data_IF_982473244228
#
_entry.id   IF_982473244228
#
_cell.length_a   1.000
_cell.length_b   1.000
_cell.length_c   1.000
_cell.angle_alpha   90.00
_cell.angle_beta   90.00
_cell.angle_gamma   90.00
#
_symmetry.space_group_name_H-M   'P 1'
#
loop_
_entity.id
_entity.type
_entity.pdbx_description
1 polymer ?
#
# COMPACT_ATOMS: atom_id res chain seq x y z
N UNK A 1 24.38 -51.31 53.59
CA UNK A 1 24.76 -49.67 53.80
C UNK A 1 23.94 -48.85 53.13
N UNK A 2 23.28 -47.48 53.98
CA UNK A 2 22.68 -46.85 53.21
C UNK A 2 22.47 -45.14 52.50
N UNK A 3 21.94 -44.74 51.67
CA UNK A 3 20.07 -44.45 52.17
C UNK A 3 19.91 -43.99 50.81
N UNK A 4 18.72 -44.57 50.04
CA UNK A 4 17.20 -44.02 50.92
C UNK A 4 16.75 -42.56 50.63
N UNK A 5 15.76 -42.11 49.98
CA UNK A 5 14.29 -43.01 49.01
C UNK A 5 13.80 -42.08 48.00
N UNK A 6 13.59 -42.59 47.15
CA UNK A 6 12.22 -42.38 46.94
C UNK A 6 10.71 -42.04 46.94
N UNK A 7 9.93 -41.11 46.96
CA UNK A 7 8.98 -41.70 45.98
C UNK A 7 8.15 -40.42 45.68
N UNK A 8 6.83 -40.34 45.10
CA UNK A 8 6.02 -41.01 43.76
C UNK A 8 5.21 -40.06 43.86
N UNK A 9 4.45 -40.41 42.65
CA UNK A 9 2.79 -40.31 42.44
C UNK A 9 2.47 -38.41 42.31
N UNK A 10 1.15 -37.86 40.77
CA UNK A 10 0.73 -38.31 40.11
C UNK A 10 0.15 -37.71 39.45
N UNK A 11 -0.26 -37.81 38.39
CA UNK A 11 -1.28 -37.33 37.37
C UNK A 11 -2.24 -35.96 37.32
N UNK A 12 -1.67 -35.37 36.44
CA UNK A 12 -3.47 -34.97 35.63
C UNK A 12 -4.27 -34.45 36.61
N UNK A 13 -4.81 -32.88 36.72
CA UNK A 13 -5.78 -32.21 35.92
C UNK A 13 -5.86 -31.16 35.93
N UNK A 14 -5.90 -30.87 34.24
CA UNK A 14 -6.35 -29.75 33.88
C UNK A 14 -7.38 -29.34 34.13
N UNK A 15 -7.58 -28.03 34.97
CA UNK A 15 -8.60 -27.04 34.35
C UNK A 15 -9.05 -26.12 35.26
N UNK A 16 -9.10 -24.99 34.25
CA UNK A 16 -9.74 -23.48 34.98
C UNK A 16 -9.02 -22.86 36.07
N UNK A 17 -8.30 -21.92 35.93
CA UNK A 17 -7.98 -20.54 36.30
C UNK A 17 -7.46 -19.81 35.29
N UNK A 18 -8.32 -18.45 35.73
CA UNK A 18 -8.54 -16.97 34.78
C UNK A 18 -6.62 -16.72 35.24
N UNK A 19 -6.02 -15.84 34.23
CA UNK A 19 -5.20 -14.96 34.82
C UNK A 19 -5.88 -13.67 35.02
N UNK A 20 -5.52 -13.42 36.08
CA UNK A 20 -6.33 -12.09 37.26
C UNK A 20 -5.13 -10.85 36.32
N UNK A 21 -6.52 -9.81 36.58
CA UNK A 21 -6.37 -8.11 35.88
C UNK A 21 -5.04 -7.71 36.71
N UNK A 22 -4.22 -8.48 37.77
CA UNK A 22 -3.22 -7.73 38.54
C UNK A 22 -2.08 -7.67 38.00
N UNK A 23 -1.73 -8.17 37.35
CA UNK A 23 -0.27 -7.83 36.99
C UNK A 23 -0.25 -7.11 36.11
N UNK A 24 -0.75 -6.16 35.57
CA UNK A 24 -0.92 -4.92 34.62
C UNK A 24 -0.37 -3.58 35.26
N UNK A 25 -1.28 -3.84 36.91
CA UNK A 25 -0.73 -2.37 37.65
C UNK A 25 0.78 -2.37 38.57
N UNK A 26 1.28 -3.39 38.50
CA UNK A 26 2.69 -3.73 39.49
C UNK A 26 3.65 -3.07 38.93
N UNK A 27 3.65 -3.19 37.58
CA UNK A 27 4.67 -2.86 36.28
C UNK A 27 4.25 -1.43 35.94
N UNK A 28 3.11 -1.39 35.60
CA UNK A 28 3.16 0.06 35.55
C UNK A 28 2.86 1.03 36.68
N UNK A 29 2.72 0.71 37.88
CA UNK A 29 3.14 1.40 38.99
C UNK A 29 4.32 1.38 39.23
N UNK A 30 5.54 0.60 38.98
CA UNK A 30 6.88 0.37 39.26
C UNK A 30 7.41 1.28 38.20
N UNK A 31 7.20 1.52 37.11
CA UNK A 31 7.48 2.40 35.75
C UNK A 31 7.04 3.46 35.80
N UNK A 32 6.12 3.95 36.69
CA UNK A 32 5.52 5.49 36.24
C UNK A 32 6.53 5.59 38.08
N UNK A 33 6.63 4.69 38.84
CA UNK A 33 7.05 5.33 39.95
C UNK A 33 8.61 5.93 40.04
N UNK A 34 9.41 4.91 39.19
CA UNK A 34 10.75 4.87 38.43
C UNK A 34 10.96 6.41 37.80
N UNK A 35 9.83 6.66 37.01
CA UNK A 35 10.00 7.88 35.41
C UNK A 35 9.37 8.98 37.10
N UNK A 36 8.73 8.80 38.07
CA UNK A 36 8.37 10.41 38.77
C UNK A 36 9.18 10.17 39.83
N UNK A 37 9.90 9.54 40.24
CA UNK A 37 11.30 9.66 40.68
C UNK A 37 12.66 10.34 40.55
N UNK A 38 12.56 9.54 38.90
CA UNK A 38 13.84 10.04 37.88
C UNK A 38 13.63 11.67 37.78
N UNK A 39 12.18 11.86 37.32
CA UNK A 39 11.88 13.59 37.19
C UNK A 39 11.94 14.41 38.41
N UNK A 40 11.39 14.04 39.18
CA UNK A 40 11.73 14.77 40.94
C UNK A 40 13.36 14.89 40.74
N UNK A 41 14.03 13.76 40.54
CA UNK A 41 15.50 14.16 40.83
C UNK A 41 16.10 15.15 40.05
N UNK A 42 15.65 14.91 38.44
CA UNK A 42 16.25 15.71 37.63
C UNK A 42 15.79 17.31 37.79
N UNK A 43 14.41 17.55 38.47
CA UNK A 43 13.87 18.78 38.36
C UNK A 43 15.25 19.22 39.88
N UNK A 44 14.80 18.20 41.12
CA UNK A 44 15.78 18.40 42.59
C UNK A 44 17.01 19.28 42.09
N UNK A 45 17.65 18.10 41.09
CA UNK A 45 19.23 18.59 40.52
C UNK A 45 19.12 19.87 40.01
N UNK A 46 18.49 20.55 38.85
CA UNK A 46 17.78 21.28 38.26
C UNK A 46 17.56 22.54 39.15
N UNK A 47 16.92 22.72 40.08
CA UNK A 47 17.03 23.81 41.29
C UNK A 47 18.06 24.18 41.86
N UNK A 48 18.67 22.67 42.52
CA UNK A 48 19.87 22.63 43.16
C UNK A 48 21.02 23.45 42.20
N UNK A 49 21.26 23.21 40.62
CA UNK A 49 22.32 23.23 39.99
C UNK A 49 21.80 24.97 39.50
N UNK A 50 20.91 25.33 39.30
CA UNK A 50 20.31 27.22 38.96
C UNK A 50 20.55 27.39 40.00
N UNK A 51 20.27 27.24 41.60
CA UNK A 51 21.03 28.07 42.63
C UNK A 51 21.88 27.81 42.68
N UNK A 52 23.18 26.83 42.76
CA UNK A 52 24.68 27.28 42.79
C UNK A 52 25.39 27.75 41.02
N UNK A 53 24.99 28.17 40.15
CA UNK A 53 25.76 28.33 39.34
C UNK A 53 24.83 29.34 38.29
N UNK A 54 23.49 29.86 38.60
CA UNK A 54 22.70 30.52 38.15
C UNK A 54 22.92 30.26 36.24
N UNK A 55 22.69 28.66 36.31
CA UNK A 55 22.85 28.07 35.05
C UNK A 55 21.96 26.79 35.06
N UNK A 56 21.20 26.30 34.36
CA UNK A 56 20.66 24.63 35.12
C UNK A 56 21.56 24.08 34.34
N UNK A 57 21.40 22.22 34.92
CA UNK A 57 22.14 21.28 34.45
C UNK A 57 21.92 20.94 32.83
N UNK A 58 22.27 21.90 31.74
CA UNK A 58 22.21 21.88 30.49
C UNK A 58 23.91 20.89 30.26
N UNK A 59 24.27 21.07 30.78
CA UNK A 59 25.72 19.56 30.46
C UNK A 59 25.27 17.96 30.42
N UNK A 60 24.12 17.63 30.57
CA UNK A 60 23.87 16.09 30.80
C UNK A 60 22.63 15.96 29.90
N UNK A 61 22.77 15.84 28.96
CA UNK A 61 21.00 15.66 27.59
C UNK A 61 21.13 14.22 27.24
N UNK A 62 22.44 13.54 27.45
CA UNK A 62 23.36 12.32 27.60
C UNK A 62 22.28 11.10 27.85
N UNK A 63 21.65 11.73 29.75
CA UNK A 63 21.12 10.80 30.55
C UNK A 63 19.24 10.69 30.38
N UNK A 64 18.89 12.37 29.97
CA UNK A 64 17.43 12.75 29.78
C UNK A 64 17.13 11.68 28.45
N UNK A 65 18.22 11.80 26.99
CA UNK A 65 17.36 10.92 26.27
C UNK A 65 17.48 9.63 26.54
N UNK A 66 17.63 8.70 27.71
CA UNK A 66 17.77 7.41 27.73
C UNK A 66 16.44 7.30 28.65
N UNK A 67 16.03 7.66 29.68
CA UNK A 67 15.25 7.64 30.54
C UNK A 67 13.81 8.57 31.11
N UNK A 68 13.99 9.36 30.24
CA UNK A 68 12.53 10.26 30.14
C UNK A 68 11.89 10.71 29.34
N UNK A 69 11.02 10.41 29.72
CA UNK A 69 9.93 10.84 28.52
C UNK A 69 10.29 12.63 27.88
N UNK A 70 11.01 12.88 26.90
CA UNK A 70 11.64 14.25 26.92
C UNK A 70 10.78 15.01 26.29
N UNK A 71 9.75 15.04 25.10
CA UNK A 71 8.72 15.59 25.10
C UNK A 71 8.01 16.17 26.38
N UNK A 72 7.26 15.00 27.14
CA UNK A 72 6.75 15.48 28.60
C UNK A 72 7.70 16.24 29.40
N UNK A 73 8.51 16.28 29.27
CA UNK A 73 9.72 16.73 30.15
C UNK A 73 9.85 18.26 29.89
N UNK A 74 9.71 18.64 28.65
CA UNK A 74 9.65 20.08 28.25
C UNK A 74 8.38 20.63 28.17
N UNK A 75 7.32 19.93 28.04
CA UNK A 75 6.15 20.66 27.82
C UNK A 75 5.86 21.03 29.37
N UNK A 76 6.59 20.49 30.57
CA UNK A 76 6.49 21.22 31.88
C UNK A 76 7.27 22.22 32.21
N UNK A 77 8.31 22.77 31.71
CA UNK A 77 8.96 23.77 31.72
C UNK A 77 8.23 24.87 32.20
N UNK A 78 8.75 25.84 33.38
CA UNK A 78 8.82 27.18 33.21
C UNK A 78 9.01 27.55 31.67
N UNK A 79 8.53 29.18 31.50
CA UNK A 79 9.55 29.68 30.31
C UNK A 79 10.32 29.68 30.50
N UNK A 80 11.26 30.64 31.05
CA UNK A 80 12.58 30.85 31.48
C UNK A 80 13.57 29.49 31.57
N UNK A 81 12.90 28.27 32.30
CA UNK A 81 13.60 27.24 31.42
C UNK A 81 13.67 26.76 30.57
N UNK A 82 12.50 26.17 29.57
CA UNK A 82 12.32 26.53 28.21
C UNK A 82 13.21 26.96 27.03
N UNK A 83 13.40 28.80 27.71
CA UNK A 83 14.30 29.60 26.94
C UNK A 83 15.63 28.97 26.91
N UNK A 84 16.21 28.33 28.27
CA UNK A 84 17.52 28.41 28.78
C UNK A 84 17.53 27.19 28.02
N UNK A 85 17.02 26.54 27.72
CA UNK A 85 17.15 25.12 26.94
C UNK A 85 17.11 25.32 25.26
N UNK A 86 16.69 26.08 24.94
CA UNK A 86 16.22 26.50 23.19
C UNK A 86 17.54 27.49 22.98
N UNK A 87 18.16 28.27 23.78
CA UNK A 87 19.79 29.00 24.00
C UNK A 87 20.60 27.63 23.88
N UNK A 88 20.36 27.20 24.78
CA UNK A 88 21.93 25.77 24.93
C UNK A 88 21.67 25.39 23.59
N UNK A 89 20.92 24.88 23.56
CA UNK A 89 20.50 24.02 22.15
C UNK A 89 21.85 24.91 20.65
N UNK A 90 21.09 26.22 20.69
CA UNK A 90 21.66 26.78 19.92
C UNK A 90 23.24 26.85 19.81
N UNK A 91 23.70 26.99 21.07
CA UNK A 91 25.28 26.57 21.15
C UNK A 91 25.72 25.55 20.91
N UNK A 92 24.90 24.15 21.69
CA UNK A 92 25.59 23.28 20.76
C UNK A 92 25.44 23.05 19.72
N UNK A 93 24.64 23.61 18.66
CA UNK A 93 24.50 23.36 17.58
C UNK A 93 26.12 23.95 16.94
N UNK A 94 26.66 25.27 17.75
CA UNK A 94 27.29 25.68 17.32
C UNK A 94 28.76 24.96 17.52
N UNK A 95 28.70 24.19 18.52
CA UNK A 95 29.98 23.54 19.17
C UNK A 95 31.26 22.75 17.98
N UNK A 96 32.11 22.59 18.11
CA UNK A 96 33.18 22.25 17.78
C UNK A 96 33.24 20.24 17.91
N UNK A 97 32.21 19.76 18.88
CA UNK A 97 32.00 18.54 19.21
C UNK A 97 30.88 18.06 18.65
N UNK A 98 31.17 17.10 17.47
CA UNK A 98 30.12 16.66 16.51
C UNK A 98 29.19 16.00 17.24
N UNK A 99 29.71 15.06 18.71
CA UNK A 99 28.44 14.46 19.42
C UNK A 99 27.59 15.69 20.06
N UNK A 100 28.32 16.91 20.43
CA UNK A 100 26.44 17.79 21.13
C UNK A 100 26.58 18.47 19.82
N UNK A 101 26.80 18.33 18.51
CA UNK A 101 26.22 19.05 17.69
C UNK A 101 25.15 18.28 17.54
N UNK A 102 25.16 16.95 17.13
CA UNK A 102 24.11 16.08 17.00
C UNK A 102 23.10 15.61 17.97
N UNK A 103 23.66 16.16 19.17
CA UNK A 103 22.76 15.85 20.58
C UNK A 103 21.69 17.39 20.75
N UNK A 104 22.39 18.43 20.38
CA UNK A 104 21.64 19.57 20.65
C UNK A 104 20.50 19.71 19.00
N UNK A 105 20.81 19.33 17.94
CA UNK A 105 20.27 18.45 16.59
C UNK A 105 18.92 17.86 17.38
N UNK A 106 18.93 16.77 18.27
CA UNK A 106 17.97 16.16 18.30
C UNK A 106 16.91 17.14 19.52
N UNK A 107 17.71 17.81 20.38
CA UNK A 107 16.71 18.60 21.36
C UNK A 107 15.74 19.59 20.64
N UNK A 108 16.98 20.06 19.48
CA UNK A 108 15.58 21.22 18.57
C UNK A 108 14.74 20.83 17.82
N UNK A 109 15.02 19.49 17.58
CA UNK A 109 13.81 18.76 16.73
C UNK A 109 12.75 18.53 17.51
N UNK A 110 12.94 17.90 18.94
CA UNK A 110 11.89 17.58 19.67
C UNK A 110 11.03 19.49 20.46
N UNK A 111 12.11 20.41 20.20
CA UNK A 111 11.56 21.83 21.05
C UNK A 111 10.41 22.58 19.21
N UNK A 112 10.97 22.38 18.62
CA UNK A 112 10.02 22.46 17.73
C UNK A 112 8.52 21.84 17.38
N UNK A 113 8.22 20.70 17.98
CA UNK A 113 7.00 19.91 18.30
C UNK A 113 6.02 20.50 19.27
N UNK A 114 7.41 20.94 20.47
CA UNK A 114 6.70 20.80 21.51
C UNK A 114 4.61 21.85 21.06
N UNK A 115 3.57 21.27 22.29
CA UNK A 115 2.80 21.73 22.13
C UNK A 115 2.75 22.74 23.13
N UNK A 116 3.18 24.05 22.24
CA UNK A 116 3.47 25.15 23.58
C UNK A 116 1.97 25.72 24.10
N UNK A 117 0.94 25.34 24.39
CA UNK A 117 -0.47 25.79 24.18
C UNK A 117 -0.41 25.59 25.85
N UNK A 118 0.15 25.57 27.20
CA UNK A 118 0.43 26.67 28.34
C UNK A 118 1.55 28.34 28.27
N UNK A 119 1.99 28.39 26.89
CA UNK A 119 2.71 29.67 26.89
C UNK A 119 1.93 30.83 26.15
N UNK A 120 2.14 32.23 26.25
CA UNK A 120 1.06 33.07 25.26
C UNK A 120 2.06 33.26 24.09
N UNK A 121 1.40 34.11 22.95
CA UNK A 121 1.76 33.72 21.83
C UNK A 121 3.01 34.67 21.63
N UNK A 122 3.68 35.76 22.46
CA UNK A 122 4.94 36.36 22.61
C UNK A 122 6.08 35.48 23.17
N UNK A 123 5.56 34.69 23.89
CA UNK A 123 6.45 33.35 24.73
C UNK A 123 7.03 32.47 23.27
N UNK A 124 6.39 31.79 22.69
CA UNK A 124 6.36 31.19 21.32
C UNK A 124 6.94 31.98 20.02
N UNK A 125 6.76 33.07 19.91
CA UNK A 125 7.55 34.05 19.09
C UNK A 125 9.07 34.38 19.59
N UNK A 126 8.98 34.15 21.34
CA UNK A 126 10.84 34.40 21.69
C UNK A 126 11.38 33.35 21.36
N UNK A 127 10.37 31.65 21.82
CA UNK A 127 11.70 30.55 21.98
C UNK A 127 11.51 30.43 20.09
N UNK A 128 10.39 30.65 19.38
CA UNK A 128 10.70 30.57 18.10
C UNK A 128 11.93 31.14 17.14
N UNK A 129 11.97 32.27 17.24
CA UNK A 129 13.40 33.45 17.05
C UNK A 129 14.56 32.69 17.48
N UNK A 130 14.61 32.12 18.88
CA UNK A 130 15.98 31.37 19.12
C UNK A 130 15.92 30.23 18.15
N UNK A 131 15.00 29.63 18.52
CA UNK A 131 15.08 28.19 17.32
C UNK A 131 15.84 28.21 15.92
N UNK A 132 14.86 29.86 15.44
CA UNK A 132 15.27 29.83 13.75
C UNK A 132 16.74 30.71 13.57
N UNK A 133 17.51 31.03 14.73
CA UNK A 133 19.29 31.09 14.29
C UNK A 133 19.60 30.05 13.86
N UNK A 134 19.09 28.72 13.90
CA UNK A 134 19.93 27.58 12.69
C UNK A 134 18.95 27.03 11.91
N UNK A 135 19.26 27.67 10.53
CA UNK A 135 18.60 26.97 9.59
C UNK A 135 18.62 25.62 9.35
N UNK A 136 17.11 25.42 9.49
CA UNK A 136 16.42 24.16 9.17
C UNK A 136 17.61 22.55 7.71
N UNK A 137 17.90 23.69 6.60
CA UNK A 137 19.36 22.60 6.14
C UNK A 137 20.29 22.46 6.69
N UNK A 138 21.07 22.62 7.70
CA UNK A 138 22.26 22.44 8.48
C UNK A 138 21.69 21.12 9.35
N UNK A 139 20.45 21.45 10.30
CA UNK A 139 19.86 20.38 10.74
C UNK A 139 19.93 18.88 9.71
N UNK A 140 18.84 19.65 8.62
CA UNK A 140 18.62 18.39 7.85
C UNK A 140 20.59 17.69 7.27
N UNK A 141 21.03 18.22 6.65
CA UNK A 141 22.61 18.24 6.76
C UNK A 141 23.36 17.05 7.08
N UNK A 142 23.50 17.59 8.67
CA UNK A 142 23.87 16.87 9.67
C UNK A 142 22.81 15.75 10.11
N UNK A 143 21.68 16.05 9.81
CA UNK A 143 20.95 14.28 10.52
C UNK A 143 21.19 13.51 9.00
N UNK A 144 21.37 13.73 7.74
CA UNK A 144 21.74 12.82 6.75
C UNK A 144 23.05 12.11 6.77
N UNK A 145 24.15 13.48 7.36
CA UNK A 145 25.48 12.97 7.66
C UNK A 145 25.49 11.35 8.82
N UNK A 146 24.64 11.71 9.50
CA UNK A 146 25.09 10.71 10.55
C UNK A 146 24.10 9.86 10.55
N UNK A 147 23.13 9.80 9.74
CA UNK A 147 22.41 8.76 8.66
C UNK A 147 23.15 7.71 8.17
N UNK A 148 23.54 8.15 7.37
CA UNK A 148 24.52 7.21 6.77
C UNK A 148 25.72 6.84 7.11
N UNK A 149 26.17 7.00 8.50
CA UNK A 149 27.25 6.45 9.33
C UNK A 149 26.71 5.30 9.53
N UNK A 150 27.65 4.26 8.77
CA UNK A 150 27.57 2.91 9.44
C UNK A 150 28.56 2.03 10.60
N UNK A 151 28.56 3.07 11.33
CA UNK A 151 30.09 2.92 12.24
C UNK A 151 29.38 2.43 14.03
N UNK A 152 28.06 3.79 13.75
CA UNK A 152 27.61 3.42 14.80
C UNK A 152 25.92 3.13 14.77
N UNK A 153 25.38 2.18 14.85
CA UNK A 153 24.15 1.80 14.67
C UNK A 153 22.60 3.01 15.44
N UNK A 154 23.01 3.18 16.98
CA UNK A 154 22.29 4.01 17.75
C UNK A 154 22.46 5.77 17.33
N UNK A 155 23.17 5.82 16.77
CA UNK A 155 23.36 7.47 16.08
C UNK A 155 22.36 7.54 14.98
N UNK A 156 22.82 6.30 13.98
CA UNK A 156 21.95 6.13 12.73
C UNK A 156 20.35 6.20 13.21
N UNK A 157 19.80 5.58 13.95
CA UNK A 157 18.57 5.20 14.36
C UNK A 157 18.20 6.60 15.00
N UNK A 158 18.82 7.41 15.83
CA UNK A 158 18.67 8.65 16.25
C UNK A 158 18.26 9.78 15.25
N UNK A 159 19.11 9.68 14.07
CA UNK A 159 19.22 10.43 12.96
C UNK A 159 17.89 10.35 12.22
N UNK A 160 17.76 8.89 12.22
CA UNK A 160 16.25 8.60 11.84
C UNK A 160 15.12 9.27 12.36
N UNK A 161 14.74 9.00 13.58
CA UNK A 161 13.88 9.76 14.73
C UNK A 161 13.84 11.50 14.47
N UNK A 162 15.13 11.93 13.98
CA UNK A 162 15.26 13.41 13.57
C UNK A 162 15.02 14.14 12.02
N UNK A 163 15.42 13.37 11.48
CA UNK A 163 14.74 13.24 10.09
C UNK A 163 13.09 13.14 10.04
N UNK A 164 12.51 12.31 10.42
CA UNK A 164 11.37 12.28 10.78
C UNK A 164 10.87 13.19 11.38
N UNK A 165 11.36 13.77 12.44
CA UNK A 165 10.78 15.24 12.97
C UNK A 165 11.21 16.31 12.23
N UNK A 166 11.99 16.56 11.49
CA UNK A 166 11.79 17.13 10.67
C UNK A 166 10.86 17.52 9.25
N UNK A 167 10.26 15.92 9.08
CA UNK A 167 9.61 16.05 7.73
C UNK A 167 7.97 16.17 8.52
N UNK A 168 7.68 16.32 9.93
CA UNK A 168 6.21 16.71 10.43
C UNK A 168 6.18 18.30 10.54
N UNK A 169 7.41 19.08 9.90
CA UNK A 169 7.34 20.76 10.55
C UNK A 169 6.45 21.14 9.58
N UNK A 170 6.82 20.69 8.19
CA UNK A 170 5.73 20.96 6.86
C UNK A 170 6.23 20.21 5.47
N UNK A 171 5.22 20.24 5.27
CA UNK A 171 5.23 19.39 3.86
C UNK A 171 6.29 19.64 2.93
N UNK A 172 6.98 20.28 2.84
CA UNK A 172 7.95 20.77 1.41
C UNK A 172 9.58 20.05 2.22
N UNK A 173 9.18 20.03 3.12
CA UNK A 173 10.50 19.37 4.29
C UNK A 173 10.30 17.83 4.15
N UNK A 174 9.14 17.22 4.26
CA UNK A 174 8.79 15.92 3.97
C UNK A 174 9.02 15.55 2.98
N UNK A 175 8.40 15.90 1.53
CA UNK A 175 8.84 15.64 -0.15
C UNK A 175 10.49 15.46 -0.35
N UNK A 176 10.95 16.97 0.43
CA UNK A 176 12.81 16.53 0.16
C UNK A 176 13.05 14.71 0.62
N UNK A 177 12.74 14.91 1.97
CA UNK A 177 13.39 13.64 2.21
C UNK A 177 13.10 12.10 2.02
N UNK A 178 11.65 12.46 1.30
CA UNK A 178 11.32 11.12 0.54
C UNK A 178 11.95 11.40 -0.83
N UNK A 179 11.89 12.69 -1.75
CA UNK A 179 13.04 12.36 -2.70
C UNK A 179 14.66 12.72 -2.38
N UNK A 180 15.45 12.63 -1.53
CA UNK A 180 16.63 12.48 -0.59
C UNK A 180 16.67 10.85 -0.28
N UNK A 181 15.90 9.69 0.36
CA UNK A 181 15.91 8.43 0.68
C UNK A 181 15.65 7.73 -0.26
N UNK A 182 14.90 7.95 -1.56
CA UNK A 182 15.12 7.69 -2.63
C UNK A 182 16.15 7.26 -3.47
N UNK A 183 16.72 8.67 -3.15
CA UNK A 183 18.01 8.47 -4.38
C UNK A 183 18.88 8.39 -3.30
N UNK A 184 19.27 8.12 -2.18
CA UNK A 184 20.34 7.16 -0.78
C UNK A 184 20.06 5.37 -1.82
N UNK A 185 18.54 5.02 -1.79
CA UNK A 185 18.39 4.00 -1.88
C UNK A 185 18.90 3.29 -3.39
N UNK A 186 19.19 4.36 -4.24
CA UNK A 186 19.72 4.18 -5.78
C UNK A 186 21.24 4.56 -5.59
N UNK A 187 21.77 4.55 -4.44
CA UNK A 187 22.94 5.20 -4.55
C UNK A 187 23.59 3.56 -4.30
N UNK A 188 24.88 3.30 -5.51
CA UNK A 188 26.02 1.56 -5.33
C UNK A 188 26.28 1.80 -3.66
N UNK A 189 26.48 2.77 -3.25
CA UNK A 189 27.63 2.84 -1.77
C UNK A 189 27.09 2.72 -0.65
N UNK A 190 25.65 2.70 -0.59
CA UNK A 190 24.84 2.41 0.68
C UNK A 190 25.05 0.90 1.11
N UNK A 191 25.26 0.53 1.97
CA UNK A 191 25.51 -0.58 2.81
C UNK A 191 23.94 -1.10 3.10
N UNK A 192 24.18 -2.45 3.51
CA UNK A 192 22.94 -3.45 3.78
C UNK A 192 22.21 -2.60 4.48
N UNK A 193 22.73 -2.69 6.08
CA UNK A 193 22.13 -1.74 6.98
C UNK A 193 21.91 -0.42 6.64
N UNK A 194 22.20 0.25 6.12
CA UNK A 194 21.69 1.59 5.65
C UNK A 194 20.74 1.38 4.54
N UNK A 195 20.29 0.65 3.40
CA UNK A 195 19.46 0.02 2.51
C UNK A 195 18.17 -0.42 3.83
N UNK A 196 18.52 -1.09 4.79
CA UNK A 196 17.49 -1.89 5.38
C UNK A 196 16.81 -0.26 6.21
N UNK A 197 16.95 0.79 6.92
CA UNK A 197 16.73 1.53 7.29
C UNK A 197 16.38 2.98 6.54
N UNK A 198 16.95 3.11 5.43
CA UNK A 198 16.31 4.00 4.36
C UNK A 198 14.36 3.03 4.36
N UNK A 199 14.60 2.09 3.72
CA UNK A 199 13.39 1.75 3.63
C UNK A 199 12.71 1.84 4.81
N UNK A 200 12.86 1.48 6.14
CA UNK A 200 12.35 1.71 7.18
C UNK A 200 11.47 3.26 7.10
N UNK A 201 12.36 4.39 7.05
CA UNK A 201 12.31 5.79 6.91
C UNK A 201 11.54 5.58 6.05
N UNK A 202 11.80 5.40 4.74
CA UNK A 202 10.28 5.42 3.47
C UNK A 202 9.03 5.35 4.08
N UNK A 203 8.91 4.38 4.55
CA UNK A 203 7.54 3.59 4.95
C UNK A 203 6.93 4.52 5.89
N UNK A 204 7.93 4.96 7.14
CA UNK A 204 7.72 5.88 8.03
C UNK A 204 6.94 6.99 7.72
N UNK A 205 7.98 7.69 6.66
CA UNK A 205 7.90 9.00 5.88
C UNK A 205 6.00 8.56 5.39
N UNK A 206 6.28 7.50 4.35
CA UNK A 206 4.47 7.63 3.80
C UNK A 206 3.49 7.47 5.00
N UNK A 207 4.05 7.36 6.08
CA UNK A 207 2.61 7.19 6.97
C UNK A 207 2.41 8.36 7.66
N UNK A 208 3.40 9.31 7.31
CA UNK A 208 2.98 10.94 7.64
C UNK A 208 1.65 11.54 6.67
N UNK A 209 0.98 12.12 7.26
CA UNK A 209 -0.03 12.81 6.84
C UNK A 209 0.45 14.06 6.56
N UNK A 210 1.37 14.56 6.75
CA UNK A 210 2.33 15.75 6.02
C UNK A 210 2.91 15.90 4.49
N UNK A 211 2.85 14.52 4.41
CA UNK A 211 3.19 13.96 2.88
C UNK A 211 2.15 14.15 2.27
N UNK A 212 2.69 14.07 1.04
CA UNK A 212 1.25 14.45 -0.14
C UNK A 212 1.45 12.99 -0.69
N UNK A 213 -0.25 12.98 -1.14
CA UNK A 213 -0.33 11.48 -1.20
C UNK A 213 0.72 10.55 -2.79
N UNK A 214 1.05 11.55 -3.83
CA UNK A 214 1.91 10.94 -4.36
C UNK A 214 3.74 10.61 -3.74
N UNK A 215 3.98 11.48 -2.50
CA UNK A 215 4.96 11.24 -2.34
C UNK A 215 4.61 9.71 -1.22
N UNK A 216 4.16 9.94 -0.84
CA UNK A 216 3.84 8.80 0.32
C UNK A 216 3.48 7.35 -0.38
N UNK A 217 2.68 7.47 -1.57
CA UNK A 217 3.13 6.03 -2.69
C UNK A 217 3.97 5.91 -3.72
N UNK A 218 5.11 6.88 -3.56
CA UNK A 218 6.11 6.80 -4.52
C UNK A 218 7.39 6.18 -3.28
N UNK A 219 7.32 6.27 -1.79
CA UNK A 219 7.91 6.26 -1.11
C UNK A 219 7.50 4.46 -0.83
N UNK A 220 6.25 3.67 -0.68
CA UNK A 220 6.06 2.71 -1.23
C UNK A 220 6.35 1.61 -1.83
N UNK A 221 6.34 2.56 -3.41
CA UNK A 221 7.06 2.13 -4.53
C UNK A 221 8.81 1.58 -4.16
N UNK A 222 9.21 2.59 -4.20
CA UNK A 222 10.83 2.55 -3.67
C UNK A 222 10.95 1.33 -2.95
N UNK A 223 10.16 0.92 -1.69
CA UNK A 223 10.26 0.16 -0.69
C UNK A 223 10.07 -1.28 -1.52
N UNK A 224 8.98 -1.28 -2.21
CA UNK A 224 9.10 -2.52 -3.29
C UNK A 224 9.75 -2.62 -4.24
N UNK A 225 10.50 -2.05 -4.94
CA UNK A 225 11.63 -2.04 -6.39
C UNK A 225 12.59 -2.49 -5.16
N UNK A 226 13.30 -1.95 -4.22
CA UNK A 226 14.72 -2.38 -3.48
C UNK A 226 14.31 -3.05 -2.45
N UNK A 227 13.76 -3.28 -1.40
CA UNK A 227 13.43 -4.03 -0.64
C UNK A 227 13.74 -5.49 -1.15
N UNK A 228 15.15 -5.93 -0.04
CA UNK A 228 15.80 -7.02 -0.58
C UNK A 228 14.96 -8.03 0.59
N UNK A 229 13.42 -7.98 1.40
CA UNK A 229 13.31 -8.85 1.63
C UNK A 229 11.92 -8.78 1.68
N UNK A 230 11.06 -10.07 1.97
CA UNK A 230 9.36 -10.10 1.61
C UNK A 230 8.81 -9.48 2.66
N UNK A 231 9.07 -9.20 3.94
CA UNK A 231 8.71 -8.48 4.80
C UNK A 231 8.58 -6.53 4.52
N UNK A 232 9.34 -6.61 3.96
CA UNK A 232 9.86 -5.00 3.70
C UNK A 232 8.66 -4.97 2.58
N UNK A 233 8.64 -5.65 1.54
CA UNK A 233 7.74 -5.42 0.34
C UNK A 233 5.96 -5.67 1.37
N UNK A 234 5.85 -6.34 1.54
CA UNK A 234 4.68 -6.81 2.45
C UNK A 234 4.55 -5.00 3.19
N UNK A 235 5.31 -5.07 3.57
CA UNK A 235 5.11 -3.51 4.47
C UNK A 235 4.68 -2.37 3.70
N UNK A 236 5.73 -2.32 2.41
CA UNK A 236 4.96 -1.26 1.76
C UNK A 236 3.81 -1.68 1.14
N UNK A 237 3.47 -2.70 0.84
CA UNK A 237 2.24 -3.28 0.12
C UNK A 237 1.14 -3.10 1.44
N UNK A 238 1.13 -3.26 2.75
CA UNK A 238 -0.14 -2.25 3.48
C UNK A 238 -0.09 -0.89 3.56
N UNK A 239 1.12 -0.23 3.26
CA UNK A 239 1.08 1.20 3.25
C UNK A 239 -0.13 1.32 1.94
N UNK A 240 0.29 0.76 0.75
CA UNK A 240 -0.21 1.35 -0.28
C UNK A 240 -1.94 0.74 0.18
N UNK A 241 -2.21 -0.38 0.39
CA UNK A 241 -3.50 -0.34 1.65
C UNK A 241 -4.40 0.26 2.09
N UNK A 242 -3.64 0.99 2.81
CA UNK A 242 -3.65 1.88 3.85
C UNK A 242 -4.03 3.32 2.73
N UNK A 243 -3.28 4.22 2.08
CA UNK A 243 -3.31 4.93 1.25
C UNK A 243 -4.65 5.03 0.91
N UNK A 244 -5.04 3.44 0.10
CA UNK A 244 -6.14 3.33 -0.60
C UNK A 244 -7.83 3.78 0.62
N UNK A 245 -7.53 3.17 1.54
CA UNK A 245 -8.27 3.39 2.77
C UNK A 245 -9.03 4.75 2.74
N UNK A 246 -8.34 5.78 2.61
CA UNK A 246 -8.28 6.77 3.07
C UNK A 246 -9.95 7.51 2.43
N UNK A 247 -10.15 7.07 1.22
CA UNK A 247 -10.69 8.05 0.53
C UNK A 247 -11.47 7.35 -0.68
N UNK A 248 -12.05 7.43 -1.82
CA UNK A 248 -12.40 7.37 -3.04
C UNK A 248 -11.74 7.76 -3.99
N UNK A 249 -11.36 9.41 -3.77
CA UNK A 249 -10.04 9.79 -4.63
C UNK A 249 -8.76 9.71 -4.12
N UNK A 250 -8.54 8.90 -3.22
CA UNK A 250 -7.23 8.35 -2.60
C UNK A 250 -7.09 6.64 -3.35
N UNK A 251 -8.34 6.50 -3.21
CA UNK A 251 -7.98 4.72 -4.18
C UNK A 251 -7.97 4.98 -5.27
N UNK A 252 -8.65 5.83 -6.20
CA UNK A 252 -8.33 6.38 -7.34
C UNK A 252 -6.85 6.36 -7.61
N UNK A 253 -6.26 7.43 -7.13
CA UNK A 253 -4.77 7.69 -7.16
C UNK A 253 -3.80 6.81 -7.15
N UNK A 254 -4.11 5.56 -6.11
CA UNK A 254 -3.42 4.73 -5.49
C UNK A 254 -3.71 3.58 -6.54
N UNK A 255 -4.91 3.25 -6.86
CA UNK A 255 -5.00 2.40 -8.07
C UNK A 255 -4.45 2.62 -9.38
N UNK A 256 -4.62 3.71 -9.95
CA UNK A 256 -4.06 4.19 -11.08
C UNK A 256 -2.23 4.15 -11.24
N UNK A 257 -1.67 4.46 -9.80
CA UNK A 257 -0.08 4.57 -9.81
C UNK A 257 0.33 3.29 -9.52
N UNK A 258 -0.10 2.25 -8.92
CA UNK A 258 0.04 0.93 -8.93
C UNK A 258 -0.31 0.08 -10.01
N UNK A 259 -1.82 0.18 -10.89
CA UNK A 259 -1.26 -0.38 -12.50
C UNK A 259 -0.52 0.38 -13.15
N UNK A 260 0.04 1.70 -13.25
CA UNK A 260 0.81 2.11 -14.37
C UNK A 260 2.15 1.29 -13.22
N UNK A 261 2.52 0.70 -12.23
CA UNK A 261 4.08 0.71 -11.64
C UNK A 261 4.09 -1.24 -12.29
N UNK A 262 2.72 -1.78 -11.99
CA UNK A 262 2.27 -3.04 -12.54
C UNK A 262 2.73 -3.46 -14.27
N UNK A 263 2.34 -2.10 -14.87
CA UNK A 263 2.27 -2.33 -16.10
C UNK A 263 4.19 -2.09 -16.43
N UNK A 264 4.56 -1.17 -16.50
CA UNK A 264 6.20 -0.74 -16.74
C UNK A 264 6.82 -1.30 -15.74
N UNK A 265 7.22 -2.09 -14.89
CA UNK A 265 7.88 -3.07 -14.23
C UNK A 265 8.13 -4.25 -14.99
N UNK A 266 9.16 -4.57 -15.25
CA UNK A 266 10.02 -5.55 -15.60
C UNK A 266 10.33 -6.78 -14.93
N UNK A 267 10.46 -6.83 -13.96
CA UNK A 267 10.59 -7.99 -13.03
C UNK A 267 9.26 -8.88 -12.72
N UNK A 268 8.73 -9.78 -12.99
CA UNK A 268 8.25 -11.06 -12.95
C UNK A 268 6.96 -10.65 -11.28
N UNK A 269 8.33 -10.78 -10.50
CA UNK A 269 7.60 -10.62 -9.13
C UNK A 269 7.04 -9.45 -8.62
N UNK A 270 7.82 -8.40 -9.23
CA UNK A 270 7.08 -7.05 -8.58
C UNK A 270 5.27 -7.17 -9.19
N UNK A 271 5.73 -7.84 -10.50
CA UNK A 271 4.30 -7.80 -11.51
C UNK A 271 3.36 -8.46 -10.81
N UNK A 272 3.60 -9.74 -9.95
CA UNK A 272 3.36 -10.41 -9.65
C UNK A 272 2.20 -9.36 -8.44
N UNK A 273 3.65 -9.11 -7.63
CA UNK A 273 2.58 -8.55 -6.46
C UNK A 273 2.12 -7.39 -6.45
N UNK A 274 1.97 -6.43 -7.68
CA UNK A 274 1.44 -5.38 -7.89
C UNK A 274 0.18 -5.55 -7.89
N UNK A 275 -0.48 -7.06 -9.03
CA UNK A 275 -1.72 -7.60 -9.44
C UNK A 275 -2.02 -7.57 -8.34
N UNK A 276 -1.38 -8.95 -7.23
CA UNK A 276 -1.79 -9.19 -5.30
C UNK A 276 -2.32 -7.64 -4.83
N UNK A 277 -1.62 -6.74 -5.20
CA UNK A 277 -2.50 -5.66 -4.45
C UNK A 277 -3.15 -4.94 -4.74
N UNK A 278 -3.47 -5.29 -6.58
CA UNK A 278 -4.77 -4.61 -7.16
C UNK A 278 -6.13 -5.39 -7.14
N UNK A 279 -5.96 -6.95 -6.91
CA UNK A 279 -6.57 -7.65 -5.94
C UNK A 279 -7.20 -7.40 -4.47
N UNK A 280 -6.42 -7.29 -3.66
CA UNK A 280 -6.75 -6.42 -2.27
C UNK A 280 -6.90 -5.26 -1.97
N UNK A 281 -6.75 -4.30 -3.00
CA UNK A 281 -7.44 -3.31 -2.96
C UNK A 281 -9.12 -3.56 -3.46
N UNK A 282 -9.24 -4.25 -4.66
CA UNK A 282 -10.64 -4.45 -4.98
C UNK A 282 -11.46 -5.67 -4.25
N UNK A 283 -10.94 -6.03 -2.97
CA UNK A 283 -11.67 -6.46 -2.01
C UNK A 283 -12.28 -5.38 -0.95
N UNK A 284 -11.36 -4.42 -0.45
CA UNK A 284 -12.05 -3.51 0.28
C UNK A 284 -13.37 -2.91 0.19
N UNK A 285 -14.28 -3.61 1.35
CA UNK A 285 -15.63 -2.93 1.01
C UNK A 285 -15.88 -1.54 1.42
N UNK A 286 -14.98 -1.10 2.23
CA UNK A 286 -15.40 0.83 2.43
C UNK A 286 -15.34 1.66 1.35
N UNK A 287 -14.89 1.04 -0.17
CA UNK A 287 -14.60 1.81 -1.32
C UNK A 287 -15.72 1.67 -1.96
N UNK A 288 -15.75 2.25 -2.93
CA UNK A 288 -16.83 2.31 -4.13
C UNK A 288 -17.17 1.30 -5.11
N UNK A 289 -17.93 0.16 -5.66
CA UNK A 289 -18.38 -0.87 -6.63
C UNK A 289 -17.73 -0.06 -8.03
N UNK A 290 -17.65 1.13 -8.12
CA UNK A 290 -16.72 1.34 -9.47
C UNK A 290 -15.41 1.15 -9.66
N UNK A 291 -15.14 1.62 -8.06
CA UNK A 291 -13.49 1.92 -7.49
C UNK A 291 -12.78 0.20 -8.02
N UNK A 292 -13.65 -0.46 -7.02
CA UNK A 292 -13.06 -1.71 -6.73
C UNK A 292 -13.15 -2.29 -8.01
N UNK A 293 -14.16 -2.58 -8.92
CA UNK A 293 -14.26 -3.23 -10.11
C UNK A 293 -13.04 -2.73 -11.09
N UNK A 294 -12.45 -1.27 -11.16
CA UNK A 294 -11.51 -0.77 -11.94
C UNK A 294 -9.98 -1.89 -11.41
N UNK A 295 -9.64 -1.96 -10.03
CA UNK A 295 -8.85 -2.54 -9.57
C UNK A 295 -9.03 -4.11 -9.92
N UNK A 296 -10.14 -4.26 -10.08
CA UNK A 296 -9.96 -6.16 -9.91
C UNK A 296 -9.59 -6.32 -11.97
N UNK A 297 -10.11 -5.02 -12.75
CA UNK A 297 -9.99 -5.09 -13.68
C UNK A 297 -8.68 -4.94 -14.26
N UNK A 298 -8.00 -3.87 -13.69
CA UNK A 298 -6.89 -4.01 -13.82
C UNK A 298 -5.75 -5.28 -13.66
N UNK A 299 -6.41 -5.65 -12.25
CA UNK A 299 -5.55 -6.82 -11.66
C UNK A 299 -5.95 -8.16 -13.03
N UNK A 300 -6.99 -8.57 -13.49
CA UNK A 300 -7.04 -9.02 -14.83
C UNK A 300 -6.41 -8.91 -16.08
N UNK A 301 -6.47 -7.47 -16.21
CA UNK A 301 -5.55 -7.02 -17.22
C UNK A 301 -4.18 -7.34 -17.04
N UNK A 302 -3.32 -7.38 -16.18
CA UNK A 302 -2.27 -7.60 -15.69
C UNK A 302 -1.83 -8.86 -15.52
N UNK A 303 -2.58 -9.72 -14.91
CA UNK A 303 -2.34 -11.24 -14.67
C UNK A 303 -1.22 -11.32 -16.11
N UNK A 304 -0.84 -12.83 -15.32
CA UNK A 304 0.19 -13.95 -16.53
C UNK A 304 -0.13 -15.46 -16.06
N UNK A 305 -1.03 -15.66 -14.91
CA UNK A 305 -1.56 -17.00 -15.26
C UNK A 305 -2.67 -16.77 -14.42
N UNK A 306 -3.15 -18.58 -14.78
CA UNK A 306 -4.95 -18.83 -14.97
C UNK A 306 -5.43 -18.45 -13.32
N UNK A 307 -4.53 -18.43 -11.97
CA UNK A 307 -5.26 -18.49 -11.02
C UNK A 307 -5.24 -17.36 -10.63
N UNK A 308 -4.46 -16.08 -11.01
CA UNK A 308 -4.70 -15.13 -10.64
C UNK A 308 -5.72 -14.45 -11.82
N UNK A 309 -5.47 -14.29 -12.73
CA UNK A 309 -6.79 -14.47 -13.91
C UNK A 309 -8.40 -14.69 -13.12
N UNK A 310 -8.00 -15.70 -12.62
CA UNK A 310 -9.72 -16.83 -12.15
C UNK A 310 -9.71 -15.72 -10.91
N UNK A 311 -9.30 -15.34 -9.94
CA UNK A 311 -9.41 -14.76 -8.51
C UNK A 311 -9.80 -13.42 -8.79
N UNK A 312 -9.55 -13.08 -10.06
CA UNK A 312 -9.80 -11.57 -10.82
C UNK A 312 -11.13 -11.62 -11.12
N UNK A 313 -11.60 -12.66 -11.98
CA UNK A 313 -12.79 -12.69 -13.00
C UNK A 313 -13.82 -12.52 -12.01
N UNK A 314 -13.83 -14.14 -10.83
CA UNK A 314 -14.40 -14.61 -9.79
C UNK A 314 -15.38 -12.98 -9.18
N UNK A 315 -13.87 -12.47 -8.66
CA UNK A 315 -14.43 -10.90 -7.86
C UNK A 315 -15.44 -9.66 -9.14
N UNK A 316 -14.76 -9.79 -10.18
CA UNK A 316 -15.59 -9.01 -11.00
C UNK A 316 -16.97 -9.12 -11.08
N UNK A 317 -17.03 -10.88 -11.19
CA UNK A 317 -18.43 -11.46 -11.20
C UNK A 317 -19.31 -10.97 -10.21
N UNK A 318 -18.17 -11.07 -8.68
CA UNK A 318 -19.40 -11.35 -7.66
C UNK A 318 -19.55 -9.61 -7.43
N UNK A 319 -18.64 -8.53 -8.12
CA UNK A 319 -18.91 -7.06 -7.97
C UNK A 319 -19.94 -6.86 -9.43
N UNK A 320 -20.52 -7.89 -10.84
CA UNK A 320 -21.47 -7.15 -11.55
C UNK A 320 -22.64 -8.09 -11.10
N UNK A 321 -23.28 -8.65 -9.68
CA UNK A 321 -23.90 -8.89 -9.12
C UNK A 321 -24.51 -7.66 -8.25
N UNK A 322 -23.72 -7.06 -7.96
CA UNK A 322 -24.11 -5.74 -6.72
C UNK A 322 -25.26 -4.70 -7.89
N UNK A 323 -25.92 -4.27 -7.44
CA UNK A 323 -26.88 -3.03 -8.14
C UNK A 323 -26.01 -1.80 -7.85
N UNK A 324 -25.97 -0.98 -9.19
CA UNK A 324 -25.21 0.19 -9.45
C UNK A 324 -23.47 -0.14 -9.83
N UNK A 325 -23.05 -1.12 -10.18
CA UNK A 325 -22.11 -1.92 -10.98
C UNK A 325 -21.70 -1.36 -12.04
N UNK A 326 -20.97 -0.73 -12.40
CA UNK A 326 -20.57 -0.72 -13.60
C UNK A 326 -20.18 -1.42 -14.78
N UNK A 327 -21.06 -2.46 -15.37
CA UNK A 327 -20.66 -3.80 -16.17
C UNK A 327 -20.30 -3.27 -17.54
N UNK A 328 -20.12 -2.22 -17.69
CA UNK A 328 -19.43 -1.49 -19.04
C UNK A 328 -17.90 -1.87 -18.87
N UNK A 329 -17.41 -1.31 -17.70
CA UNK A 329 -16.42 -1.23 -17.32
C UNK A 329 -15.16 -2.40 -16.90
N UNK A 330 -16.17 -3.23 -16.60
CA UNK A 330 -15.96 -4.83 -16.28
C UNK A 330 -16.04 -5.31 -17.63
N UNK A 331 -16.97 -5.39 -18.42
CA UNK A 331 -16.56 -5.68 -19.75
C UNK A 331 -15.65 -5.31 -20.93
N UNK A 332 -15.09 -3.98 -20.61
CA UNK A 332 -13.82 -3.54 -21.02
C UNK A 332 -12.51 -4.64 -20.63
N UNK A 333 -12.25 -4.53 -19.30
CA UNK A 333 -11.20 -5.64 -18.73
C UNK A 333 -11.29 -6.66 -19.41
N UNK A 334 -12.36 -7.21 -19.42
CA UNK A 334 -12.63 -8.62 -20.23
C UNK A 334 -12.07 -8.91 -21.37
N UNK A 335 -13.06 -7.68 -22.20
CA UNK A 335 -13.01 -7.91 -23.64
C UNK A 335 -11.38 -7.45 -24.01
N UNK A 336 -10.39 -6.72 -23.37
CA UNK A 336 -9.11 -6.32 -23.65
C UNK A 336 -8.45 -7.86 -23.58
N UNK A 337 -8.53 -8.47 -22.39
CA UNK A 337 -7.55 -9.76 -22.18
C UNK A 337 -8.22 -10.77 -22.74
N UNK A 338 -9.02 -11.22 -23.27
CA UNK A 338 -9.82 -12.08 -24.11
C UNK A 338 -9.00 -11.75 -25.75
N UNK A 339 -9.20 -10.76 -26.27
CA UNK A 339 -8.27 -9.99 -27.45
C UNK A 339 -7.01 -10.56 -27.41
N UNK A 340 -6.37 -10.59 -26.29
CA UNK A 340 -4.83 -9.97 -26.01
C UNK A 340 -4.20 -12.06 -26.26
N UNK A 341 -3.09 -12.24 -27.38
CA UNK A 341 -2.83 -13.64 -27.52
C UNK A 341 -1.98 -13.56 -26.18
N UNK A 342 -2.47 -14.60 -25.57
CA UNK A 342 -2.02 -15.01 -24.12
C UNK A 342 -2.08 -16.69 -23.74
N UNK A 343 -2.06 -17.33 -23.12
CA UNK A 343 -2.55 -18.67 -22.55
C UNK A 343 -3.88 -18.96 -22.53
N UNK A 344 -4.10 -19.91 -23.54
CA UNK A 344 -5.25 -20.45 -24.02
C UNK A 344 -6.28 -20.18 -22.62
N UNK A 345 -5.86 -20.72 -21.23
CA UNK A 345 -6.58 -20.48 -19.75
C UNK A 345 -6.88 -18.92 -19.53
N UNK A 346 -6.13 -18.22 -19.46
CA UNK A 346 -6.64 -16.75 -19.26
C UNK A 346 -7.85 -16.40 -20.84
N UNK A 347 -7.33 -16.73 -21.48
CA UNK A 347 -8.63 -16.34 -22.81
C UNK A 347 -9.87 -16.75 -22.40
N UNK A 348 -9.70 -18.34 -21.97
CA UNK A 348 -11.36 -18.80 -21.28
C UNK A 348 -11.46 -18.25 -20.25
N UNK A 349 -11.06 -17.54 -19.11
CA UNK A 349 -11.28 -17.35 -17.63
C UNK A 349 -11.87 -15.60 -18.31
N UNK A 350 -11.47 -15.36 -19.38
CA UNK A 350 -11.86 -13.88 -19.97
C UNK A 350 -13.11 -14.06 -20.80
N UNK A 351 -13.14 -15.05 -21.67
CA UNK A 351 -14.82 -15.27 -21.84
C UNK A 351 -15.48 -16.23 -21.60
N UNK A 352 -15.51 -16.71 -20.32
CA UNK A 352 -16.26 -17.19 -19.56
C UNK A 352 -17.15 -16.15 -18.55
N UNK A 353 -16.21 -15.12 -18.52
CA UNK A 353 -16.61 -13.75 -17.92
C UNK A 353 -17.23 -12.82 -18.61
N UNK A 354 -16.98 -12.78 -19.75
CA UNK A 354 -17.82 -11.71 -20.93
C UNK A 354 -19.52 -12.41 -21.09
N UNK A 355 -19.59 -13.93 -21.18
CA UNK A 355 -20.92 -14.42 -21.22
C UNK A 355 -21.34 -14.52 -20.00
N UNK A 356 -20.94 -14.49 -18.86
CA UNK A 356 -21.44 -14.33 -17.41
C UNK A 356 -22.20 -12.95 -17.64
N UNK A 357 -21.40 -11.91 -18.13
CA UNK A 357 -22.19 -10.34 -17.97
C UNK A 357 -23.17 -10.12 -18.90
N UNK A 358 -23.01 -11.03 -20.04
CA UNK A 358 -24.04 -10.76 -21.30
C UNK A 358 -25.36 -11.09 -20.63
N UNK A 359 -25.15 -12.68 -19.61
CA UNK A 359 -26.31 -12.92 -18.99
C UNK A 359 -26.70 -11.73 -18.03
N UNK A 360 -25.92 -11.07 -17.34
CA UNK A 360 -26.42 -10.37 -16.29
C UNK A 360 -27.29 -9.07 -17.16
N UNK A 361 -26.84 -8.32 -18.32
CA UNK A 361 -26.89 -7.39 -18.92
C UNK A 361 -26.62 -7.51 -20.30
N UNK A 362 -28.02 -8.20 -20.93
CA UNK A 362 -27.90 -8.59 -22.41
C UNK A 362 -28.01 -6.90 -23.83
N UNK A 363 -27.62 -5.82 -23.20
CA UNK A 363 -27.33 -4.69 -23.59
C UNK A 363 -25.88 -4.68 -24.31
N UNK A 364 -24.88 -5.11 -23.26
CA UNK A 364 -23.64 -5.48 -23.59
C UNK A 364 -23.14 -6.63 -25.23
N UNK A 365 -24.70 -7.24 -25.43
CA UNK A 365 -24.39 -8.62 -26.20
C UNK A 365 -23.02 -7.59 -27.67
N UNK A 366 -23.69 -7.29 -28.12
CA UNK A 366 -23.54 -6.67 -29.40
C UNK A 366 -21.81 -6.18 -29.64
N UNK A 367 -21.73 -5.51 -28.69
CA UNK A 367 -20.24 -5.42 -28.65
C UNK A 367 -19.25 -6.56 -27.90
N UNK A 368 -19.98 -7.45 -27.07
CA UNK A 368 -19.40 -8.88 -27.07
C UNK A 368 -18.80 -9.56 -28.02
N UNK A 369 -20.18 -9.90 -28.39
CA UNK A 369 -19.95 -10.75 -30.26
C UNK A 369 -18.66 -10.43 -30.77
N UNK A 370 -19.15 -9.06 -30.69
CA UNK A 370 -17.78 -7.68 -31.97
C UNK A 370 -16.79 -8.52 -31.53
N UNK A 371 -16.35 -8.37 -30.52
CA UNK A 371 -14.84 -8.30 -29.76
C UNK A 371 -14.68 -10.24 -30.14
N UNK A 372 -15.82 -10.88 -29.81
CA UNK A 372 -15.39 -12.06 -29.52
C UNK A 372 -14.92 -12.47 -31.66
N UNK A 373 -15.94 -11.82 -31.96
CA UNK A 373 -15.71 -12.40 -33.60
C UNK A 373 -14.51 -11.75 -34.14
N UNK A 374 -14.03 -10.72 -34.19
CA UNK A 374 -12.73 -10.03 -34.52
C UNK A 374 -11.53 -11.13 -33.91
N UNK A 375 -11.90 -11.73 -32.96
CA UNK A 375 -11.12 -12.60 -32.21
C UNK A 375 -10.65 -13.80 -32.96
N UNK A 376 -11.63 -14.31 -33.55
CA UNK A 376 -12.23 -15.57 -34.72
C UNK A 376 -11.68 -14.97 -35.92
N UNK A 377 -11.84 -14.05 -36.68
CA UNK A 377 -10.86 -13.91 -37.44
C UNK A 377 -9.60 -13.60 -37.90
N UNK A 378 -9.32 -13.59 -36.67
CA UNK A 378 -7.42 -13.47 -36.42
C UNK A 378 -7.21 -14.89 -36.11
N UNK A 379 -8.14 -15.46 -35.58
CA UNK A 379 -7.57 -16.82 -35.07
C UNK A 379 -6.83 -17.68 -36.05
N UNK A 380 -5.46 -18.19 -35.91
CA UNK A 380 -4.65 -18.95 -37.31
C UNK A 380 -4.27 -20.22 -36.50
N UNK A 381 -4.81 -20.82 -35.45
CA UNK A 381 -4.52 -22.26 -34.28
C UNK A 381 -5.88 -22.85 -34.53
N UNK A 382 -5.99 -24.10 -34.95
CA UNK A 382 -7.32 -24.86 -34.82
C UNK A 382 -7.44 -24.79 -33.11
N UNK A 383 -6.64 -24.77 -32.13
CA UNK A 383 -7.13 -24.69 -30.62
C UNK A 383 -7.81 -23.52 -30.56
N UNK A 384 -7.47 -22.52 -31.14
CA UNK A 384 -7.96 -20.95 -30.88
C UNK A 384 -9.23 -21.09 -31.51
N UNK A 385 -9.20 -21.36 -32.86
CA UNK A 385 -10.63 -21.53 -33.97
C UNK A 385 -11.69 -22.38 -33.11
N UNK A 386 -11.15 -23.79 -32.39
CA UNK A 386 -12.13 -24.23 -31.70
C UNK A 386 -12.93 -23.16 -30.72
N UNK A 387 -12.13 -22.87 -29.70
CA UNK A 387 -12.23 -22.54 -28.42
C UNK A 387 -12.62 -20.99 -28.88
N UNK A 388 -12.86 -20.04 -29.51
CA UNK A 388 -13.20 -18.46 -29.64
C UNK A 388 -14.59 -18.96 -30.40
N UNK A 389 -14.74 -20.28 -31.17
CA UNK A 389 -16.51 -20.56 -31.58
C UNK A 389 -16.99 -20.76 -31.16
N UNK A 390 -16.22 -21.93 -30.24
CA UNK A 390 -17.21 -21.95 -28.60
C UNK A 390 -18.03 -21.27 -28.06
N UNK A 391 -17.31 -20.18 -27.42
CA UNK A 391 -17.79 -19.00 -26.76
C UNK A 391 -18.85 -18.10 -28.26
N UNK A 392 -18.81 -18.19 -29.44
CA UNK A 392 -19.50 -17.45 -29.91
C UNK A 392 -21.09 -18.37 -30.00
N UNK A 393 -20.43 -19.74 -30.42
CA UNK A 393 -21.95 -20.81 -30.02
C UNK A 393 -22.47 -20.47 -29.00
N UNK A 394 -21.81 -20.14 -27.47
CA UNK A 394 -22.58 -19.95 -26.15
C UNK A 394 -23.21 -19.06 -26.45
N UNK A 395 -23.02 -17.91 -26.94
CA UNK A 395 -24.00 -16.24 -27.08
C UNK A 395 -24.57 -16.76 -28.18
N UNK A 396 -24.61 -17.47 -29.02
CA UNK A 396 -25.90 -17.34 -29.99
C UNK A 396 -26.81 -18.44 -29.56
N UNK A 397 -26.61 -19.59 -28.69
CA UNK A 397 -27.78 -20.39 -27.30
C UNK A 397 -28.20 -19.45 -26.38
N UNK A 398 -27.73 -18.23 -26.11
CA UNK A 398 -28.17 -17.55 -24.87
C UNK A 398 -29.42 -17.39 -24.63
N UNK A 399 -30.01 -17.78 -23.76
CA UNK A 399 -31.77 -17.20 -23.73
C UNK A 399 -31.84 -15.77 -23.22
N UNK A 400 -32.76 -15.41 -23.71
CA UNK A 400 -32.62 -13.46 -23.52
C UNK A 400 -31.93 -12.75 -24.59
N UNK A 401 -30.97 -12.74 -25.65
CA UNK A 401 -30.35 -12.44 -26.60
C UNK A 401 -31.44 -11.57 -27.72
N UNK A 402 -31.16 -10.86 -28.14
CA UNK A 402 -31.94 -10.51 -29.74
C UNK A 402 -31.54 -11.01 -30.83
N UNK A 403 -32.30 -11.46 -31.51
CA UNK A 403 -32.29 -12.51 -32.66
C UNK A 403 -30.84 -12.38 -33.49
N UNK A 404 -31.14 -10.98 -33.67
CA UNK A 404 -29.85 -10.28 -34.17
C UNK A 404 -27.95 -10.51 -33.82
N UNK A 405 -28.23 -10.61 -32.42
CA UNK A 405 -27.19 -10.63 -31.91
C UNK A 405 -26.81 -12.27 -31.95
N UNK A 406 -27.35 -13.25 -31.68
CA UNK A 406 -27.58 -14.96 -31.71
C UNK A 406 -27.13 -14.76 -33.12
N UNK A 407 -27.82 -14.21 -34.17
CA UNK A 407 -27.50 -14.89 -36.23
C UNK A 407 -26.06 -14.39 -36.01
N UNK A 408 -25.97 -13.03 -35.69
CA UNK A 408 -24.54 -12.80 -36.32
C UNK A 408 -23.23 -13.37 -35.42
N UNK A 409 -23.27 -13.71 -33.76
CA UNK A 409 -22.49 -15.04 -33.39
C UNK A 409 -22.44 -16.46 -34.00
N UNK A 410 -23.56 -16.87 -34.32
CA UNK A 410 -23.55 -18.38 -35.13
C UNK A 410 -23.42 -18.09 -36.67
N UNK A 411 -23.27 -17.23 -37.25
CA UNK A 411 -23.27 -16.66 -38.93
C UNK A 411 -21.40 -16.18 -39.03
N UNK A 412 -20.67 -15.44 -37.59
CA UNK A 412 -19.75 -15.13 -37.83
C UNK A 412 -18.99 -16.47 -37.46
N UNK A 413 -19.15 -17.83 -36.74
CA UNK A 413 -18.58 -18.91 -36.52
C UNK A 413 -18.91 -19.82 -38.08
N UNK A 414 -19.87 -19.49 -38.87
CA UNK A 414 -20.00 -20.19 -40.10
C UNK A 414 -19.31 -19.77 -40.91
N UNK A 415 -19.23 -18.51 -40.93
CA UNK A 415 -17.87 -17.59 -42.17
C UNK A 415 -16.49 -18.19 -41.73
N UNK A 416 -15.68 -17.46 -40.47
CA UNK A 416 -14.55 -17.72 -40.08
C UNK A 416 -14.19 -18.88 -39.13
N UNK A 417 -15.19 -19.23 -38.73
CA UNK A 417 -14.79 -20.75 -38.51
C UNK A 417 -14.01 -21.72 -39.38
N UNK A 418 -13.00 -22.45 -38.67
CA UNK A 418 -12.41 -23.52 -39.47
C UNK A 418 -12.43 -25.04 -39.12
N UNK A 419 -13.44 -24.59 -38.29
CA UNK A 419 -13.22 -26.19 -37.10
C UNK A 419 -14.65 -27.26 -37.30
N UNK A 420 -14.51 -28.46 -38.44
CA UNK A 420 -15.89 -28.55 -39.26
C UNK A 420 -17.13 -28.64 -37.94
N UNK A 421 -16.71 -29.09 -37.21
CA UNK A 421 -17.80 -30.01 -35.62
C UNK A 421 -18.72 -28.65 -35.37
N UNK A 422 -17.43 -27.30 -34.97
CA UNK A 422 -18.06 -25.73 -35.05
C UNK A 422 -18.93 -25.77 -36.14
N UNK A 423 -18.36 -25.54 -37.17
CA UNK A 423 -18.88 -24.89 -38.42
C UNK A 423 -20.50 -25.36 -38.45
N UNK A 424 -20.90 -27.20 -38.64
CA UNK A 424 -21.64 -27.71 -38.14
C UNK A 424 -22.77 -27.26 -37.33
N UNK A 425 -22.16 -26.93 -35.80
CA UNK A 425 -22.96 -26.59 -35.01
C UNK A 425 -23.86 -25.07 -35.19
N UNK A 426 -22.81 -24.71 -35.91
CA UNK A 426 -23.24 -23.13 -36.04
C UNK A 426 -24.65 -22.98 -37.13
N UNK A 427 -24.48 -24.18 -38.13
CA UNK A 427 -25.78 -24.53 -39.45
C UNK A 427 -26.68 -24.63 -38.87
N UNK A 428 -27.08 -25.67 -37.51
CA UNK A 428 -27.56 -26.23 -36.63
C UNK A 428 -28.34 -24.81 -36.00
N UNK A 429 -27.51 -24.19 -35.45
CA UNK A 429 -28.13 -23.36 -34.54
C UNK A 429 -28.65 -21.83 -35.27
N UNK A 430 -28.40 -21.79 -36.58
CA UNK A 430 -28.59 -20.89 -37.69
C UNK A 430 -29.93 -21.60 -37.69
N UNK A 431 -30.52 -22.73 -38.37
CA UNK A 431 -31.43 -23.56 -38.90
C UNK A 431 -32.43 -23.22 -38.09
N UNK A 432 -32.62 -23.47 -36.12
CA UNK A 432 -33.41 -23.06 -34.99
C UNK A 432 -33.65 -22.48 -35.36
N UNK A 433 -32.83 -20.87 -35.21
CA UNK A 433 -33.08 -19.40 -35.17
C UNK A 433 -34.27 -18.82 -36.04
N UNK A 434 -34.13 -19.48 -37.41
CA UNK A 434 -34.51 -19.69 -38.62
C UNK A 434 -36.03 -19.99 -38.29
N UNK A 435 -36.43 -20.81 -38.00
CA UNK A 435 -37.64 -21.76 -37.32
C UNK A 435 -38.16 -20.87 -36.60
N UNK A 436 -37.61 -20.05 -35.84
CA UNK A 436 -38.08 -19.24 -34.66
C UNK A 436 -39.08 -17.95 -34.69
N UNK A 437 -38.63 -17.27 -36.13
CA UNK A 437 -38.90 -16.11 -36.29
C UNK A 437 -39.26 -15.63 -37.57
N UNK A 438 -40.25 -16.32 -38.26
CA UNK A 438 -40.11 -15.39 -40.06
C UNK A 438 -40.40 -14.19 -40.75
N UNK A 439 -40.18 -13.24 -40.18
CA UNK A 439 -40.10 -11.61 -40.03
C UNK A 439 -38.80 -11.24 -40.99
N UNK A 440 -37.33 -11.95 -40.31
CA UNK A 440 -36.04 -11.68 -40.76
C UNK A 440 -35.95 -12.87 -41.16
N UNK A 441 -36.04 -13.89 -42.10
CA UNK A 441 -36.13 -15.00 -42.83
C UNK A 441 -35.09 -14.50 -43.93
N UNK A 442 -35.03 -13.45 -44.61
CA UNK A 442 -34.35 -12.77 -45.74
C UNK A 442 -33.02 -12.63 -46.00
N UNK A 443 -32.70 -11.91 -44.45
CA UNK A 443 -31.25 -10.88 -43.86
C UNK A 443 -30.39 -12.77 -43.62
N UNK A 444 -31.09 -13.39 -43.05
CA UNK A 444 -30.82 -14.75 -42.32
C UNK A 444 -30.26 -15.43 -43.63
N UNK A 445 -31.17 -15.61 -44.37
CA UNK A 445 -31.24 -16.53 -45.70
C UNK A 445 -30.11 -16.19 -46.56
N UNK A 446 -29.97 -14.81 -46.78
CA UNK A 446 -28.66 -14.40 -47.41
C UNK A 446 -27.09 -14.62 -46.69
N UNK A 447 -26.93 -15.16 -45.57
CA UNK A 447 -25.96 -15.55 -44.59
C UNK A 447 -25.43 -17.19 -45.07
N UNK A 448 -26.86 -17.61 -45.35
CA UNK A 448 -26.54 -19.17 -45.37
C UNK A 448 -26.75 -19.27 -46.60
N UNK A 449 -27.31 -18.88 -47.53
CA UNK A 449 -26.68 -18.41 -49.35
C UNK A 449 -25.17 -18.86 -49.92
N UNK A 450 -24.26 -17.98 -49.18
CA UNK A 450 -23.03 -17.97 -49.66
C UNK A 450 -22.31 -19.36 -48.49
#
# INVERSE_FOLDING_TARGET
MPNIHRADNVRNAQEGVQPDQKQGTFLGRVVSGVTSSVKAFFNAANEFHSEMSGRPIVGSYSLLNRTVDLPSYLEDLSFSNLKEVAESVVQDLKSEDPKRVFQGAQVWGKLLKLKMDNFDDSEKEEISKILNQVPLQEIFDLANEAFCDDLNPEISDKAAELLLDLATLDKASADKLVDWAGKQLRSRNASVDVRGRLMDLLLDLGRLDAVDLDNRMSAAIKVLIYGSTPELKDKAGDLMLDLARLDDASFDFVEKKLADFTRMTRSSDLKAKGVDLLLSMAELDTISLSFRANAAGDALYHSSDEGTASKASNLLLDLARQEGTPLDKIAEAAKYKFRVPGSSEIQNVAGNLLLELVRLDASLASDVVNVISNTLSNSNTNDSLDRVSGFLLNLADLEGLSLGDRVVAAGNVFIYGRVEDRVSQAIDQLSLLLDSDPADTDEIKKIIEI
#
